data_IF_703073544736
#
_entry.id   IF_703073544736
#
_cell.length_a   1.000
_cell.length_b   1.000
_cell.length_c   1.000
_cell.angle_alpha   90.00
_cell.angle_beta   90.00
_cell.angle_gamma   90.00
#
_symmetry.space_group_name_H-M   'P 1'
#
loop_
_entity.id
_entity.type
_entity.pdbx_description
1 polymer ?
#
# COMPACT_ATOMS: atom_id res chain seq x y z
N UNK A 1 -2.25 -53.41 -7.18
CA UNK A 1 -2.61 -52.25 -6.46
C UNK A 1 -1.86 -51.30 -6.81
N UNK A 2 -2.35 -50.77 -8.07
CA UNK A 2 -1.89 -49.54 -9.10
C UNK A 2 -3.11 -48.99 -9.12
N UNK A 3 -3.48 -48.19 -7.96
CA UNK A 3 -4.31 -46.65 -8.28
C UNK A 3 -4.16 -45.59 -6.93
N UNK A 4 -3.19 -44.94 -7.38
CA UNK A 4 -3.29 -43.78 -6.83
C UNK A 4 -4.43 -43.19 -6.96
N UNK A 5 -5.52 -43.05 -6.69
CA UNK A 5 -7.10 -42.36 -6.67
C UNK A 5 -6.64 -41.58 -7.64
N UNK A 6 -7.46 -41.23 -8.44
CA UNK A 6 -6.94 -40.07 -9.38
C UNK A 6 -7.26 -38.88 -9.02
N UNK A 7 -8.17 -39.10 -7.86
CA UNK A 7 -8.54 -37.44 -6.81
C UNK A 7 -7.41 -36.87 -6.65
N UNK A 8 -5.95 -37.81 -5.49
CA UNK A 8 -5.19 -36.92 -5.09
C UNK A 8 -4.41 -36.57 -5.41
N UNK A 9 -4.04 -36.64 -7.08
CA UNK A 9 -3.12 -35.78 -7.91
C UNK A 9 -3.38 -34.98 -8.32
N UNK A 10 -4.61 -34.55 -8.33
CA UNK A 10 -5.16 -33.26 -8.96
C UNK A 10 -5.17 -32.04 -7.86
N UNK A 11 -5.86 -32.75 -6.73
CA UNK A 11 -5.90 -32.39 -5.20
C UNK A 11 -4.40 -31.81 -5.08
N UNK A 12 -3.70 -32.22 -5.11
CA UNK A 12 -2.24 -32.17 -4.50
C UNK A 12 -1.37 -30.91 -5.48
N UNK A 13 -1.89 -30.83 -6.70
CA UNK A 13 -1.39 -30.36 -7.90
C UNK A 13 -1.99 -28.77 -7.42
N UNK A 14 -3.61 -28.39 -7.29
CA UNK A 14 -4.15 -27.47 -6.62
C UNK A 14 -3.96 -27.11 -5.60
N UNK A 15 -3.42 -27.51 -4.48
CA UNK A 15 -2.79 -27.20 -3.59
C UNK A 15 -1.72 -26.45 -3.51
N UNK A 16 -0.22 -27.09 -4.13
CA UNK A 16 0.53 -26.59 -4.88
C UNK A 16 0.60 -24.97 -4.89
N UNK A 17 -0.20 -25.04 -6.30
CA UNK A 17 -0.99 -23.67 -6.96
C UNK A 17 -1.13 -22.83 -6.37
N UNK A 18 -2.25 -23.25 -5.39
CA UNK A 18 -2.52 -22.31 -4.01
C UNK A 18 -1.35 -21.93 -2.99
N UNK A 19 -0.84 -23.09 -2.61
CA UNK A 19 0.76 -22.56 -1.08
C UNK A 19 1.34 -21.44 -2.21
N UNK A 20 1.72 -21.59 -3.27
CA UNK A 20 2.63 -20.21 -4.36
C UNK A 20 1.59 -19.32 -4.47
N UNK A 21 0.73 -19.25 -4.63
CA UNK A 21 0.22 -18.28 -4.48
C UNK A 21 0.02 -17.30 -3.80
N UNK A 22 -0.17 -18.03 -2.46
CA UNK A 22 -0.09 -17.81 -0.98
C UNK A 22 1.22 -17.04 -1.05
N UNK A 23 2.03 -17.66 -0.92
CA UNK A 23 3.63 -17.47 -0.90
C UNK A 23 4.48 -16.11 -1.90
N UNK A 24 3.34 -16.23 -3.14
CA UNK A 24 4.13 -14.76 -3.80
C UNK A 24 3.04 -13.50 -2.98
N UNK A 25 2.12 -13.45 -2.84
CA UNK A 25 1.17 -12.88 -1.72
C UNK A 25 1.88 -12.33 -0.50
N UNK A 26 2.04 -13.60 0.15
CA UNK A 26 3.19 -12.95 1.38
C UNK A 26 4.59 -12.15 0.97
N UNK A 27 5.04 -12.55 0.44
CA UNK A 27 6.06 -11.69 -0.38
C UNK A 27 6.48 -9.87 -1.17
N UNK A 28 4.91 -10.41 -1.72
CA UNK A 28 4.42 -8.98 -2.15
C UNK A 28 4.26 -8.10 -1.17
N UNK A 29 3.47 -8.51 0.08
CA UNK A 29 3.17 -7.85 1.17
C UNK A 29 4.26 -6.99 1.98
N UNK A 30 4.96 -8.30 1.97
CA UNK A 30 7.14 -7.97 2.86
C UNK A 30 7.59 -6.73 2.23
N UNK A 31 7.31 -6.73 0.52
CA UNK A 31 7.66 -6.17 -0.06
C UNK A 31 7.09 -4.85 0.19
N UNK A 32 6.36 -4.42 0.26
CA UNK A 32 5.43 -2.88 0.22
C UNK A 32 5.12 -2.36 1.59
N UNK A 33 5.52 -3.61 2.36
CA UNK A 33 5.96 -3.23 3.95
C UNK A 33 7.12 -2.74 3.96
N UNK A 34 8.12 -3.00 3.74
CA UNK A 34 9.26 -2.45 3.28
C UNK A 34 9.68 -1.01 2.78
N UNK A 35 8.81 -1.16 1.83
CA UNK A 35 9.08 0.21 1.05
C UNK A 35 8.19 1.53 1.91
N UNK A 36 7.17 0.70 1.93
CA UNK A 36 6.26 1.84 2.83
C UNK A 36 7.21 2.24 4.11
N UNK A 37 8.13 1.20 5.13
CA UNK A 37 8.76 1.77 6.06
C UNK A 37 10.08 2.60 5.76
N UNK A 38 10.29 2.51 4.40
CA UNK A 38 11.55 3.39 3.86
C UNK A 38 10.93 4.82 3.66
N UNK A 39 10.02 4.62 2.51
CA UNK A 39 9.29 6.18 2.33
C UNK A 39 8.50 6.57 3.89
N UNK A 40 7.81 5.75 4.82
CA UNK A 40 7.68 6.51 6.43
C UNK A 40 9.20 6.90 7.02
N UNK A 41 10.36 6.09 6.69
CA UNK A 41 11.39 6.74 7.30
C UNK A 41 12.25 8.28 6.95
N UNK A 42 12.01 8.10 5.87
CA UNK A 42 12.30 9.54 5.07
C UNK A 42 11.33 10.53 5.11
N UNK A 43 10.31 10.17 5.06
CA UNK A 43 9.27 11.35 5.76
C UNK A 43 9.17 11.53 7.07
N UNK A 44 9.05 11.27 8.19
CA UNK A 44 9.52 10.93 9.31
C UNK A 44 10.85 11.76 10.26
N UNK A 45 11.76 10.78 9.63
CA UNK A 45 13.18 11.53 9.91
C UNK A 45 13.25 13.08 9.95
N UNK A 46 12.99 14.00 9.04
CA UNK A 46 12.67 15.16 8.83
C UNK A 46 11.28 15.69 8.93
N UNK A 47 11.58 17.00 10.11
CA UNK A 47 10.36 17.33 10.41
C UNK A 47 9.87 18.25 9.24
N UNK A 48 10.78 19.10 8.71
CA UNK A 48 10.48 19.72 7.65
C UNK A 48 9.77 18.74 6.21
N UNK A 49 9.99 17.84 6.08
CA UNK A 49 9.14 16.77 5.07
C UNK A 49 7.98 16.30 5.68
N UNK A 50 7.77 15.95 7.01
CA UNK A 50 7.02 15.75 7.48
C UNK A 50 5.84 16.80 7.18
N UNK A 51 6.54 17.95 8.14
CA UNK A 51 5.11 19.07 7.70
C UNK A 51 4.50 19.08 6.63
N UNK A 52 5.12 19.08 5.32
CA UNK A 52 5.05 18.88 3.83
C UNK A 52 3.90 17.64 3.26
N UNK A 53 4.33 16.73 3.50
CA UNK A 53 3.50 15.73 3.58
C UNK A 53 1.99 16.22 4.58
N UNK A 54 1.96 16.24 5.40
CA UNK A 54 1.02 16.24 6.40
C UNK A 54 -0.34 17.30 5.86
N UNK A 55 0.76 18.30 5.23
CA UNK A 55 0.06 19.69 4.64
C UNK A 55 -0.56 19.33 3.42
N UNK A 56 0.20 18.70 2.50
CA UNK A 56 -0.40 17.90 1.43
C UNK A 56 -1.30 17.29 1.07
N UNK A 57 -1.38 15.44 2.12
CA UNK A 57 -1.67 14.72 1.64
C UNK A 57 -3.31 15.11 2.80
N UNK A 58 -2.94 15.56 3.62
CA UNK A 58 -3.84 15.91 4.79
C UNK A 58 -4.45 17.28 4.81
N UNK A 59 -4.30 18.20 4.60
CA UNK A 59 -4.82 19.37 4.95
C UNK A 59 -4.26 20.27 5.98
N UNK A 60 -3.63 19.42 6.59
CA UNK A 60 -3.64 19.81 8.05
C UNK A 60 -2.87 21.10 8.29
N UNK A 61 -4.10 22.05 9.05
CA UNK A 61 -3.58 23.31 9.67
C UNK A 61 -3.15 23.56 10.76
N UNK A 62 -2.23 24.60 10.82
CA UNK A 62 -1.93 24.97 12.56
C UNK A 62 -2.79 25.78 13.37
N UNK A 63 -3.52 25.95 14.24
CA UNK A 63 -4.69 26.76 15.01
C UNK A 63 -3.93 28.13 14.91
N UNK A 64 -3.48 28.90 14.25
CA UNK A 64 -3.50 30.17 13.79
C UNK A 64 -2.98 30.20 12.27
N UNK A 65 -3.60 29.37 11.23
CA UNK A 65 -2.92 29.32 9.94
C UNK A 65 -4.24 29.23 9.18
N UNK A 66 -4.52 29.85 8.41
CA UNK A 66 -5.74 29.76 6.89
C UNK A 66 -5.10 29.11 5.65
N UNK A 67 -6.30 28.05 5.93
CA UNK A 67 -5.24 26.99 4.38
C UNK A 67 -6.40 27.64 3.22
N UNK A 68 -6.40 28.04 1.96
CA UNK A 68 -7.02 28.43 0.90
C UNK A 68 -7.16 27.53 0.12
N UNK A 69 -7.84 26.54 0.18
CA UNK A 69 -7.49 25.62 -0.91
C UNK A 69 -8.58 26.22 -2.16
N UNK A 70 -7.86 26.23 -3.44
CA UNK A 70 -8.60 26.44 -4.43
C UNK A 70 -9.04 25.89 -5.73
N UNK A 71 -10.35 25.88 -5.63
CA UNK A 71 -11.06 24.66 -6.64
C UNK A 71 -11.93 25.25 -7.51
N UNK A 72 -12.31 24.57 -8.42
CA UNK A 72 -12.49 24.98 -9.98
C UNK A 72 -13.81 24.76 -9.45
N UNK A 73 -14.88 25.53 -10.34
CA UNK A 73 -16.60 25.61 -10.90
C UNK A 73 -17.10 24.28 -10.15
N UNK A 74 -16.51 22.94 -10.18
CA UNK A 74 -16.98 21.94 -10.43
C UNK A 74 -16.34 20.95 -8.63
N UNK A 75 -16.04 22.06 -7.87
CA UNK A 75 -15.39 21.31 -6.83
C UNK A 75 -14.23 20.79 -6.83
N UNK A 76 -13.65 20.97 -8.00
CA UNK A 76 -12.23 19.76 -7.77
C UNK A 76 -10.98 20.85 -7.36
N UNK A 77 -9.82 20.31 -6.60
CA UNK A 77 -8.91 20.37 -6.85
C UNK A 77 -8.34 21.28 -8.37
N UNK A 78 -7.80 22.31 -8.08
CA UNK A 78 -6.52 22.30 -9.51
C UNK A 78 -5.99 21.98 -8.65
N UNK A 79 -5.15 21.12 -9.75
CA UNK A 79 -3.54 20.30 -9.62
C UNK A 79 -2.84 21.63 -9.90
N UNK A 80 -1.75 21.72 -9.49
CA UNK A 80 -0.78 22.55 -10.45
C UNK A 80 0.09 21.79 -10.92
#
# INVERSE_FOLDING_TARGET
MFVLDSNDVTVQFRLWNELRQLENEKTYYQQKTKELEKERRMVIGNPSLLEKYAREKYLMKKPKEDIFVIVDENNQPIEH
#
